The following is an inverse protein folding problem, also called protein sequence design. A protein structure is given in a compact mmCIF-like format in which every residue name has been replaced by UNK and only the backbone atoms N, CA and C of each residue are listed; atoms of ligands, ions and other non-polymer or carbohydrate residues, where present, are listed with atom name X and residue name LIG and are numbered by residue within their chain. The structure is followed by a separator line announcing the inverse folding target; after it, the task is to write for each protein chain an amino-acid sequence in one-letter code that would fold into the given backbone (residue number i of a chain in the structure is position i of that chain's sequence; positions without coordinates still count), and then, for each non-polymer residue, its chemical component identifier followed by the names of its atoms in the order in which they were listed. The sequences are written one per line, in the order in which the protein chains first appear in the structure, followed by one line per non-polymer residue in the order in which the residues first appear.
data_IF_170645648840
#
_entry.id   IF_170645648840
#
_cell.length_a   1.000
_cell.length_b   1.000
_cell.length_c   1.000
_cell.angle_alpha   90.00
_cell.angle_beta   90.00
_cell.angle_gamma   90.00
#
_symmetry.space_group_name_H-M   'P 1'
#
loop_
_entity.id
_entity.type
_entity.pdbx_description
1 polymer ?
#
# COMPACT_ATOMS: atom_id res chain seq x y z
N UNK A 1 12.28 -6.37 2.27
CA UNK A 1 11.86 -4.94 2.50
C UNK A 1 12.65 -4.10 1.48
N UNK A 2 14.61 -4.24 1.53
CA UNK A 2 15.70 -3.34 0.33
C UNK A 2 15.25 -4.34 -1.16
N UNK A 3 15.26 -5.37 -1.50
CA UNK A 3 14.86 -5.81 -2.74
C UNK A 3 13.57 -5.36 -3.02
N UNK A 4 12.72 -5.35 -2.11
CA UNK A 4 11.32 -4.97 -2.49
C UNK A 4 11.49 -3.75 -3.44
N UNK A 5 11.95 -2.66 -1.94
CA UNK A 5 11.67 -1.09 -2.71
C UNK A 5 12.55 -1.39 -3.52
N UNK A 6 13.87 -1.45 -4.04
CA UNK A 6 14.36 -1.50 -5.26
C UNK A 6 14.03 -2.22 -6.42
N UNK A 7 13.23 -2.65 -5.99
CA UNK A 7 12.51 -3.78 -7.42
C UNK A 7 11.25 -3.01 -7.67
N UNK A 8 10.60 -2.16 -6.50
CA UNK A 8 9.36 -1.20 -6.72
C UNK A 8 9.93 0.05 -7.44
N UNK A 9 11.39 0.36 -7.52
CA UNK A 9 11.78 1.91 -7.63
C UNK A 9 11.98 1.55 -9.57
N UNK A 10 12.90 0.06 -9.94
CA UNK A 10 12.89 0.06 -11.46
C UNK A 10 11.52 -0.33 -11.86
N UNK A 11 10.17 -0.69 -11.54
CA UNK A 11 9.25 -0.79 -11.86
C UNK A 11 8.33 0.25 -11.97
N UNK A 12 8.45 1.37 -11.31
CA UNK A 12 7.79 2.49 -11.12
C UNK A 12 8.65 3.66 -11.35
N UNK A 13 9.62 4.18 -11.09
CA UNK A 13 10.57 5.13 -11.03
C UNK A 13 10.57 5.28 -12.73
N UNK A 14 10.62 6.61 -13.19
CA UNK A 14 11.50 7.03 -14.37
C UNK A 14 12.79 7.75 -14.15
N UNK A 15 13.82 6.57 -14.70
CA UNK A 15 14.69 6.54 -14.81
C UNK A 15 15.85 7.25 -15.14
N UNK A 16 14.57 8.02 -16.53
CA UNK A 16 15.43 9.56 -17.41
C UNK A 16 15.77 10.61 -16.49
N UNK A 17 14.94 10.75 -15.05
CA UNK A 17 14.79 11.76 -14.34
C UNK A 17 16.56 11.90 -13.78
N UNK A 18 17.33 13.06 -13.38
CA UNK A 18 18.55 12.83 -12.15
C UNK A 18 18.11 12.44 -11.03
N UNK A 19 19.25 11.73 -10.41
CA UNK A 19 18.87 10.75 -9.18
C UNK A 19 18.78 11.56 -8.14
N UNK A 20 19.34 12.80 -8.30
CA UNK A 20 19.23 13.63 -6.98
C UNK A 20 17.78 13.79 -6.80
N UNK A 21 17.57 14.32 -8.05
CA UNK A 21 15.42 14.96 -7.93
C UNK A 21 15.18 13.61 -7.46
N UNK A 22 14.95 12.66 -7.58
CA UNK A 22 14.52 11.30 -7.41
C UNK A 22 15.11 11.08 -5.80
N UNK A 23 15.49 11.83 -5.49
CA UNK A 23 16.40 11.09 -3.97
C UNK A 23 16.03 12.15 -3.19
N UNK A 24 15.51 13.39 -3.57
CA UNK A 24 14.91 14.77 -3.15
C UNK A 24 13.79 14.45 -2.68
N UNK A 25 13.12 14.09 -3.91
CA UNK A 25 11.67 14.07 -4.13
C UNK A 25 11.15 12.86 -2.60
N UNK A 26 11.78 11.40 -3.08
CA UNK A 26 11.73 10.54 -2.08
C UNK A 26 11.65 11.14 -0.47
N UNK A 27 12.87 11.55 -0.24
CA UNK A 27 13.38 12.43 1.23
C UNK A 27 12.69 13.48 1.67
N UNK A 28 11.54 14.22 0.53
CA UNK A 28 10.58 14.99 1.34
C UNK A 28 9.05 14.05 1.18
N UNK A 29 9.25 13.24 0.62
CA UNK A 29 7.77 12.68 0.97
C UNK A 29 8.00 11.53 2.25
N UNK A 30 9.03 11.23 2.85
CA UNK A 30 9.57 10.40 3.61
C UNK A 30 9.59 11.43 4.92
N UNK A 31 9.63 12.60 4.62
CA UNK A 31 9.85 13.67 5.90
C UNK A 31 8.10 13.73 6.20
N UNK A 32 7.38 14.18 5.30
CA UNK A 32 6.22 14.54 5.85
C UNK A 32 5.15 13.48 6.09
N UNK A 33 5.42 12.42 5.86
CA UNK A 33 4.84 11.30 5.54
C UNK A 33 5.05 10.17 7.35
N UNK A 34 6.03 10.53 7.66
CA UNK A 34 6.60 10.02 8.63
C UNK A 34 5.85 10.71 10.14
N UNK A 35 5.81 12.35 9.69
CA UNK A 35 5.50 12.95 10.84
C UNK A 35 4.01 12.93 10.94
N UNK A 36 3.04 12.24 9.13
CA UNK A 36 2.02 12.04 9.53
C UNK A 36 1.65 10.88 10.85
N UNK A 37 2.67 9.21 9.85
CA UNK A 37 2.31 7.96 10.62
C UNK A 37 2.97 8.59 12.14
N UNK A 38 3.76 9.50 12.69
CA UNK A 38 3.68 9.72 14.27
C UNK A 38 2.23 10.22 14.76
N UNK A 39 1.76 11.33 14.11
CA UNK A 39 0.76 11.95 14.67
C UNK A 39 -0.82 11.45 14.40
N UNK A 40 -0.60 10.74 13.63
CA UNK A 40 -2.03 10.23 13.11
C UNK A 40 -2.81 9.20 13.67
N UNK A 41 -4.16 9.10 14.06
CA UNK A 41 -5.23 8.64 14.78
C UNK A 41 -5.18 6.94 14.23
N UNK A 42 -4.28 6.87 12.88
CA UNK A 42 -4.24 5.37 12.50
C UNK A 42 -3.58 4.39 13.73
N UNK A 43 -4.14 4.25 14.32
CA UNK A 43 -3.89 3.28 15.90
C UNK A 43 -3.28 1.78 14.79
N UNK A 44 -3.74 1.11 14.17
CA UNK A 44 -3.30 0.04 13.66
C UNK A 44 -1.57 0.45 13.12
N UNK A 45 -1.45 1.40 12.45
CA UNK A 45 0.07 1.48 12.02
C UNK A 45 0.89 2.03 12.79
N UNK A 46 0.10 3.10 14.02
CA UNK A 46 0.98 3.66 15.11
C UNK A 46 1.60 1.87 16.31
N UNK A 47 0.47 1.37 16.12
CA UNK A 47 0.76 0.14 17.09
C UNK A 47 1.72 -0.77 16.50
N UNK A 48 1.76 -1.22 15.03
CA UNK A 48 2.53 -1.91 14.91
C UNK A 48 3.49 -1.66 14.47
N UNK A 49 4.47 0.34 14.47
CA UNK A 49 5.87 0.63 14.79
C UNK A 49 5.99 0.50 15.48
N UNK A 50 5.14 0.59 17.03
CA UNK A 50 5.82 0.55 18.03
C UNK A 50 6.21 -0.94 18.54
N UNK A 51 5.21 -2.07 18.18
CA UNK A 51 5.67 -3.28 18.63
C UNK A 51 6.83 -3.62 18.03
N UNK A 52 7.01 -3.25 16.56
CA UNK A 52 8.34 -3.49 16.08
C UNK A 52 9.59 -2.50 16.83
N UNK A 53 9.73 -1.54 17.42
CA UNK A 53 10.46 -0.57 17.90
C UNK A 53 10.16 -1.55 19.56
N UNK A 54 9.78 -1.82 19.85
CA UNK A 54 10.08 -3.03 20.86
C UNK A 54 10.73 -3.89 20.86
N UNK A 55 10.42 -4.57 20.07
CA UNK A 55 10.94 -6.02 19.18
C UNK A 55 12.51 -5.72 19.33
N UNK A 56 12.66 -4.73 18.55
CA UNK A 56 14.00 -4.04 18.10
C UNK A 56 14.59 -3.62 19.51
N UNK A 57 14.24 -3.19 20.24
CA UNK A 57 14.89 -2.55 21.85
C UNK A 57 15.48 -3.91 22.56
N UNK A 58 14.55 -4.90 22.69
CA UNK A 58 14.57 -6.43 23.20
C UNK A 58 15.97 -6.83 23.23
N UNK A 59 15.96 -6.95 21.32
CA UNK A 59 17.30 -7.42 20.99
C UNK A 59 18.29 -6.41 20.79
N UNK A 60 18.08 -5.77 21.79
CA UNK A 60 19.30 -4.71 22.37
C UNK A 60 20.16 -3.50 21.33
N UNK A 61 18.95 -3.30 20.25
CA UNK A 61 19.23 -1.77 19.64
C UNK A 61 18.93 -0.71 20.15
N UNK A 62 19.89 0.25 19.87
CA UNK A 62 19.46 1.58 20.38
C UNK A 62 17.78 2.09 20.04
N UNK A 63 17.40 2.91 20.67
CA UNK A 63 16.31 3.33 21.13
C UNK A 63 15.94 4.15 19.57
N UNK A 64 16.69 4.98 19.65
CA UNK A 64 16.70 5.63 18.06
C UNK A 64 16.85 5.14 16.83
N UNK A 65 17.80 3.62 16.77
CA UNK A 65 18.27 2.88 15.33
C UNK A 65 16.77 1.98 15.65
N UNK A 66 16.22 1.37 16.51
CA UNK A 66 15.38 0.90 16.40
C UNK A 66 13.69 1.22 15.88
N UNK A 67 13.46 2.97 16.11
CA UNK A 67 12.36 3.32 15.65
C UNK A 67 12.83 4.12 14.71
N UNK A 68 14.45 4.13 13.57
CA UNK A 68 14.47 3.97 12.20
C UNK A 68 14.19 2.76 11.68
N UNK A 69 14.90 1.72 12.08
CA UNK A 69 14.08 0.78 11.57
C UNK A 69 12.59 0.38 11.31
N UNK A 70 12.50 0.35 12.38
CA UNK A 70 10.80 0.12 12.32
C UNK A 70 10.44 0.80 10.99
N UNK A 71 10.12 2.34 10.90
CA UNK A 71 9.98 3.32 9.88
C UNK A 71 10.25 2.84 8.69
N UNK A 72 11.31 2.28 8.37
CA UNK A 72 12.03 1.46 7.09
C UNK A 72 10.68 0.64 6.62
N UNK A 73 10.12 -0.09 7.27
CA UNK A 73 8.78 -1.15 6.64
C UNK A 73 8.20 -0.52 5.93
N UNK A 74 8.19 1.00 6.38
CA UNK A 74 6.75 1.84 5.54
C UNK A 74 7.61 2.47 4.01
N UNK A 75 8.70 2.18 4.10
CA UNK A 75 9.47 2.92 2.93
C UNK A 75 8.67 2.41 1.56
N UNK A 76 8.31 1.47 1.28
CA UNK A 76 7.68 1.69 0.06
C UNK A 76 5.88 1.66 -0.44
N UNK A 77 5.42 2.23 1.05
CA UNK A 77 4.08 2.65 0.88
C UNK A 77 4.64 4.95 0.51
N UNK A 78 5.47 4.89 1.41
CA UNK A 78 5.74 6.26 1.08
C UNK A 78 6.07 6.34 -0.22
N UNK A 79 6.70 5.56 -1.33
CA UNK A 79 7.22 5.56 -2.11
C UNK A 79 6.04 5.89 -3.43
N UNK A 80 5.06 4.71 -2.87
CA UNK A 80 3.43 4.99 -3.88
C UNK A 80 3.20 5.98 -3.65
N UNK A 81 2.89 6.29 -2.15
CA UNK A 81 2.03 7.60 -2.30
C UNK A 81 2.92 8.83 -3.12
N UNK A 82 4.20 9.38 -3.07
CA UNK A 82 5.16 9.88 -3.53
C UNK A 82 4.64 9.91 -5.11
N UNK A 83 4.29 8.82 -5.78
CA UNK A 83 4.22 8.37 -7.14
C UNK A 83 2.86 8.69 -7.71
N UNK A 84 1.69 8.35 -6.94
CA UNK A 84 0.56 8.83 -6.91
C UNK A 84 0.36 10.39 -6.46
N UNK A 85 1.00 11.13 -6.11
CA UNK A 85 0.70 12.42 -5.73
C UNK A 85 1.45 13.03 -6.96
N UNK A 86 2.42 12.61 -7.31
CA UNK A 86 3.21 13.37 -9.02
C UNK A 86 2.29 12.99 -10.06
N UNK A 87 1.41 12.08 -10.13
CA UNK A 87 0.86 11.64 -11.33
C UNK A 87 -0.50 12.47 -11.37
N UNK A 88 -1.08 12.21 -10.22
CA UNK A 88 -2.53 13.38 -9.61
C UNK A 88 -2.18 14.53 -9.69
N UNK A 89 -1.10 15.20 -9.87
CA UNK A 89 -0.65 16.44 -9.59
C UNK A 89 -1.90 16.92 -7.96
N UNK A 90 -1.93 16.03 -6.81
CA UNK A 90 -2.58 16.38 -5.81
C UNK A 90 -1.60 16.64 -4.38
N UNK A 91 -1.93 17.30 -3.63
CA UNK A 91 -1.45 17.03 -2.31
C UNK A 91 -0.95 15.99 -1.53
N UNK A 92 0.11 15.93 -0.72
CA UNK A 92 1.11 14.72 -0.72
C UNK A 92 0.25 14.28 0.55
N UNK A 93 -0.12 15.34 1.52
CA UNK A 93 -1.33 14.59 2.66
C UNK A 93 -2.36 14.36 2.24
N UNK A 94 -3.18 14.74 1.31
CA UNK A 94 -4.27 14.67 1.13
C UNK A 94 -4.11 13.24 0.05
N UNK A 95 -3.31 12.45 -0.49
CA UNK A 95 -2.84 11.37 -1.19
C UNK A 95 -2.62 10.30 -0.51
N UNK A 96 -2.11 10.48 0.60
CA UNK A 96 -1.71 10.47 1.60
C UNK A 96 -2.81 9.62 2.64
N UNK A 97 -3.86 10.07 3.04
CA UNK A 97 -4.91 10.08 4.33
C UNK A 97 -6.30 8.80 2.93
N UNK A 98 -6.03 9.45 1.24
CA UNK A 98 -6.77 8.07 0.61
C UNK A 98 -6.24 7.12 0.76
N UNK A 99 -4.70 7.10 0.15
CA UNK A 99 -4.17 5.69 0.16
C UNK A 99 -4.18 4.77 1.71
N UNK A 100 -4.00 6.17 2.98
CA UNK A 100 -3.89 5.24 4.23
C UNK A 100 -6.11 4.08 4.07
N UNK A 101 -6.90 5.31 4.17
CA UNK A 101 -8.18 4.70 3.84
C UNK A 101 -8.66 3.71 2.85
N UNK A 102 -7.62 3.80 2.22
CA UNK A 102 -7.93 2.14 1.03
C UNK A 102 -7.52 0.96 1.19
N UNK A 103 -6.44 1.31 1.45
CA UNK A 103 -5.47 0.20 2.23
C UNK A 103 -6.02 -0.27 3.80
N UNK A 104 -6.74 0.17 4.33
CA UNK A 104 -7.52 -0.06 5.49
C UNK A 104 -8.60 -0.93 4.99
N UNK A 105 -9.88 -0.07 3.86
CA UNK A 105 -10.63 -0.76 3.77
C UNK A 105 -10.54 -2.31 3.44
N UNK A 106 -9.73 -2.21 2.20
CA UNK A 106 -9.32 -3.36 1.39
C UNK A 106 -8.41 -4.67 2.40
N UNK A 107 -8.06 -4.10 3.73
CA UNK A 107 -6.84 -5.05 4.78
C UNK A 107 -5.78 -5.28 4.01
N UNK A 108 -5.29 -4.39 3.19
CA UNK A 108 -3.82 -5.24 2.27
C UNK A 108 -2.83 -5.87 3.36
N UNK A 109 -2.94 -5.10 4.92
CA UNK A 109 -1.73 -5.63 5.58
C UNK A 109 -2.29 -7.08 5.85
N UNK A 110 -3.99 -7.40 6.02
CA UNK A 110 -3.84 -8.71 5.93
C UNK A 110 -3.46 -9.60 5.11
N UNK A 111 -3.81 -9.09 4.01
CA UNK A 111 -3.19 -9.63 2.30
C UNK A 111 -1.61 -10.07 2.41
N UNK A 112 -1.34 -8.93 2.54
CA UNK A 112 0.36 -9.63 2.89
C UNK A 112 0.98 -10.45 3.93
N UNK A 113 0.22 -10.40 4.80
CA UNK A 113 0.69 -11.34 6.15
C UNK A 113 0.09 -12.59 5.76
N UNK A 114 -1.18 -12.76 5.05
CA UNK A 114 -1.39 -14.26 4.71
C UNK A 114 -0.68 -14.87 3.37
N UNK A 115 0.00 -13.59 2.29
CA UNK A 115 0.72 -14.15 1.36
C UNK A 115 2.20 -14.15 1.34
N UNK A 116 2.47 -14.22 2.86
CA UNK A 116 3.98 -14.44 3.28
C UNK A 116 4.10 -16.43 3.75
N UNK A 117 2.50 -16.41 4.17
CA UNK A 117 2.28 -18.13 4.57
C UNK A 117 2.07 -19.06 3.77
N UNK A 118 1.73 -18.41 2.14
CA UNK A 118 1.55 -19.52 1.41
C UNK A 118 2.88 -20.25 1.05
N UNK A 119 2.89 -21.65 0.86
CA UNK A 119 3.90 -22.44 0.26
C UNK A 119 4.42 -22.05 -0.88
N UNK A 120 5.92 -22.06 -1.00
CA UNK A 120 6.08 -22.15 -3.06
C UNK A 120 7.11 -23.21 -2.84
N UNK A 121 6.54 -24.19 -3.81
CA UNK A 121 7.17 -25.85 -4.65
C UNK A 121 8.13 -24.97 -5.10
N UNK A 122 8.19 -24.43 -6.15
CA UNK A 122 8.74 -24.17 -7.04
C UNK A 122 9.39 -22.79 -7.63
N UNK A 123 10.13 -22.78 -8.37
CA UNK A 123 10.56 -21.58 -8.72
C UNK A 123 9.46 -20.28 -9.21
N UNK A 124 8.60 -20.94 -10.46
CA UNK A 124 7.37 -20.76 -10.64
C UNK A 124 6.36 -19.88 -9.61
N UNK A 125 6.00 -21.09 -8.67
CA UNK A 125 5.27 -20.56 -7.67
C UNK A 125 5.49 -18.95 -7.13
N UNK A 126 6.88 -18.97 -6.93
CA UNK A 126 7.45 -17.90 -6.38
C UNK A 126 6.96 -16.92 -7.14
N UNK A 127 7.43 -16.88 -8.77
CA UNK A 127 7.03 -15.73 -9.83
C UNK A 127 5.82 -15.36 -9.66
N UNK A 128 4.83 -16.32 -9.46
CA UNK A 128 3.15 -16.24 -9.84
C UNK A 128 3.12 -15.20 -8.50
N UNK A 129 3.30 -15.81 -7.14
CA UNK A 129 3.07 -15.02 -5.88
C UNK A 129 3.19 -13.60 -6.09
N UNK A 130 4.87 -13.55 -6.20
CA UNK A 130 5.24 -11.86 -6.50
C UNK A 130 4.40 -11.38 -7.65
N UNK A 131 4.29 -11.53 -9.15
CA UNK A 131 3.06 -11.08 -10.18
C UNK A 131 2.11 -11.01 -9.50
N UNK A 132 1.70 -11.31 -8.35
CA UNK A 132 -0.03 -11.13 -7.61
C UNK A 132 0.09 -10.01 -6.58
N UNK A 133 1.45 -10.25 -5.78
CA UNK A 133 1.48 -9.21 -5.09
C UNK A 133 1.61 -7.77 -5.79
N UNK A 134 2.37 -7.75 -6.78
CA UNK A 134 2.83 -6.46 -7.75
C UNK A 134 1.59 -6.02 -8.39
N UNK A 135 0.48 -7.30 -8.83
CA UNK A 135 -1.02 -6.36 -9.36
C UNK A 135 -1.28 -5.82 -8.22
N UNK A 136 -1.18 -6.75 -6.67
CA UNK A 136 -2.49 -5.75 -5.78
C UNK A 136 -1.77 -4.05 -5.40
N UNK A 137 -0.43 -4.18 -5.74
CA UNK A 137 0.23 -2.81 -5.04
C UNK A 137 -0.15 -2.17 -6.36
N UNK A 138 0.09 -2.19 -8.16
CA UNK A 138 -0.31 -1.31 -8.80
C UNK A 138 -1.89 -0.94 -8.78
N UNK A 139 -2.81 -1.91 -8.68
CA UNK A 139 -4.41 -1.63 -8.48
C UNK A 139 -4.66 -0.80 -7.33
N UNK A 140 -4.10 -1.07 -6.38
CA UNK A 140 -3.99 0.21 -5.24
C UNK A 140 -3.55 1.60 -5.57
N UNK A 141 -2.66 1.67 -6.16
CA UNK A 141 -2.14 2.94 -6.61
C UNK A 141 -2.55 3.56 -7.61
N UNK A 142 -3.42 2.99 -8.76
CA UNK A 142 -4.31 3.32 -9.54
C UNK A 142 -5.99 3.38 -9.38
N UNK A 143 -6.19 2.54 -8.24
CA UNK A 143 -7.58 3.59 -7.71
C UNK A 143 -7.77 4.73 -6.59
N UNK A 144 -6.52 4.77 -6.14
CA UNK A 144 -6.04 6.14 -5.27
C UNK A 144 -6.00 7.51 -6.72
N UNK A 145 -5.50 7.15 -7.65
CA UNK A 145 -5.36 7.76 -8.55
C UNK A 145 -6.53 8.38 -9.39
N UNK A 146 -7.38 7.61 -9.39
CA UNK A 146 -8.77 7.39 -10.17
C UNK A 146 -10.05 8.29 -9.15
N UNK A 147 -9.64 7.91 -7.95
CA UNK A 147 -10.62 8.66 -6.58
C UNK A 147 -10.47 10.26 -6.63
N UNK A 148 -8.58 10.60 -6.46
CA UNK A 148 -7.85 12.08 -6.70
C UNK A 148 -8.63 12.60 -8.19
N UNK A 149 -8.58 12.17 -9.44
CA UNK A 149 -8.94 12.60 -10.78
C UNK A 149 -10.81 12.76 -10.26
N UNK A 150 -11.78 11.70 -9.93
CA UNK A 150 -13.34 12.21 -10.01
C UNK A 150 -13.79 12.82 -8.79
N UNK A 151 -12.87 12.41 -7.47
CA UNK A 151 -13.66 12.73 -6.72
C UNK A 151 -12.82 14.36 -5.81
N UNK A 152 -11.61 14.69 -6.79
CA UNK A 152 -10.65 15.45 -6.05
C UNK A 152 -11.41 16.69 -5.44
N UNK A 153 -12.36 17.43 -6.10
CA UNK A 153 -13.11 18.89 -6.17
C UNK A 153 -14.18 18.55 -4.69
N UNK A 154 -13.90 17.48 -3.98
CA UNK A 154 -14.92 17.43 -2.99
C UNK A 154 -14.26 17.41 -1.99
N UNK A 155 -14.62 17.77 -0.55
CA UNK A 155 -13.80 18.02 0.55
C UNK A 155 -13.52 16.71 0.96
N UNK A 156 -14.25 15.65 1.42
CA UNK A 156 -13.95 14.69 1.06
C UNK A 156 -13.94 13.45 0.04
N UNK A 157 -12.96 13.28 -0.82
CA UNK A 157 -13.06 12.61 -2.04
C UNK A 157 -13.26 10.89 -1.82
N UNK A 158 -12.60 10.29 -0.72
CA UNK A 158 -12.26 9.24 -0.42
C UNK A 158 -13.99 8.58 0.03
N UNK A 159 -14.55 9.66 1.03
CA UNK A 159 -16.07 9.69 1.50
C UNK A 159 -16.70 9.52 0.46
N UNK A 160 -16.61 10.19 -0.54
CA UNK A 160 -17.50 10.57 -1.45
C UNK A 160 -17.64 9.42 -2.45
N UNK A 161 -16.20 8.86 -2.75
CA UNK A 161 -15.96 7.33 -3.77
C UNK A 161 -16.67 6.00 -2.66
N UNK A 162 -16.35 6.42 -1.78
CA UNK A 162 -17.60 4.97 -0.76
C UNK A 162 -18.46 5.04 -1.01
N UNK A 163 -19.22 6.53 -0.37
CA UNK A 163 -20.67 6.59 -0.79
C UNK A 163 -21.10 6.31 -2.20
N UNK A 164 -20.53 6.58 -3.13
CA UNK A 164 -21.01 6.03 -4.57
C UNK A 164 -21.17 4.89 -4.43
N UNK A 165 -20.00 4.01 -4.41
CA UNK A 165 -19.16 2.63 -4.57
C UNK A 165 -19.55 1.34 -4.08
N UNK A 166 -20.54 1.93 -2.80
CA UNK A 166 -20.38 0.98 -1.36
C UNK A 166 -20.59 0.09 -1.57
N UNK A 167 -21.62 -1.06 -2.68
CA UNK A 167 -21.72 -2.02 -3.20
C UNK A 167 -20.60 -2.90 -3.69
N UNK A 168 -19.39 -2.08 -4.31
CA UNK A 168 -18.49 -3.05 -5.14
C UNK A 168 -17.38 -3.19 -4.57
N UNK A 169 -17.25 -2.14 -3.37
CA UNK A 169 -16.33 -1.79 -2.47
C UNK A 169 -16.66 -3.06 -1.49
N UNK A 170 -18.05 -3.23 -0.79
CA UNK A 170 -18.29 -4.53 0.11
C UNK A 170 -18.49 -5.81 -0.78
N UNK A 171 -18.66 -5.66 -1.62
CA UNK A 171 -18.77 -7.13 -2.44
C UNK A 171 -16.97 -7.79 -2.67
N UNK A 172 -16.33 -6.56 -3.18
CA UNK A 172 -15.00 -6.66 -3.05
C UNK A 172 -13.79 -7.61 -1.94
N UNK A 173 -14.17 -6.50 -1.08
CA UNK A 173 -13.85 -7.00 0.21
C UNK A 173 -14.34 -8.21 1.06
N UNK A 174 -15.39 -8.42 0.68
CA UNK A 174 -15.94 -9.64 1.55
C UNK A 174 -15.52 -10.61 1.06
N UNK A 175 -15.14 -10.75 -0.55
CA UNK A 175 -14.90 -12.16 -1.34
C UNK A 175 -13.18 -12.16 -1.27
N UNK A 176 -12.72 -10.91 -1.19
CA UNK A 176 -11.27 -11.04 -0.63
C UNK A 176 -11.16 -12.05 0.81
N UNK A 177 -12.08 -11.62 1.51
CA UNK A 177 -11.36 -11.78 2.63
C UNK A 177 -11.85 -13.26 3.19
N UNK A 178 -13.30 -13.59 2.34
CA UNK A 178 -12.92 -15.63 2.59
C UNK A 178 -12.08 -16.34 1.66
N UNK A 179 -11.16 -15.55 0.57
CA UNK A 179 -10.11 -16.73 -0.21
C UNK A 179 -9.18 -16.06 0.85
N UNK A 180 -8.60 -15.13 2.12
CA UNK A 180 -7.39 -15.63 2.68
C UNK A 180 -7.69 -16.28 3.70
N UNK A 181 -9.11 -16.33 4.04
CA UNK A 181 -9.14 -16.61 5.70
C UNK A 181 -9.18 -18.44 5.57
N UNK A 182 -9.67 -18.71 4.59
CA UNK A 182 -9.29 -20.65 4.68
C UNK A 182 -8.63 -21.10 3.35
N UNK A 183 -8.22 -22.03 3.24
CA UNK A 183 -7.27 -23.58 2.44
C UNK A 183 -6.31 -22.33 1.88
N UNK A 184 -5.81 -21.10 1.74
CA UNK A 184 -4.75 -20.62 1.39
C UNK A 184 -4.07 -20.83 0.44
N UNK A 185 -3.47 -20.73 -1.11
CA UNK A 185 -2.76 -21.22 -1.68
C UNK A 185 -2.87 -20.64 -3.04
N UNK A 186 -2.16 -20.42 -3.74
CA UNK A 186 -1.37 -19.61 -4.98
C UNK A 186 -2.57 -19.05 -5.67
N UNK A 187 -3.46 -20.49 -6.26
CA UNK A 187 -4.66 -19.97 -6.79
C UNK A 187 -5.77 -18.97 -6.35
N UNK A 188 -5.90 -19.22 -4.68
CA UNK A 188 -6.98 -18.47 -4.04
C UNK A 188 -6.24 -16.96 -4.06
N UNK A 189 -4.91 -16.74 -3.63
CA UNK A 189 -4.10 -15.61 -3.55
C UNK A 189 -4.09 -14.92 -4.54
N UNK A 190 -3.96 -15.56 -6.18
CA UNK A 190 -4.21 -14.48 -7.48
C UNK A 190 -5.58 -14.08 -7.45
N UNK A 191 -6.46 -15.12 -6.98
CA UNK A 191 -7.76 -14.74 -7.17
C UNK A 191 -8.00 -13.52 -6.54
N UNK A 192 -7.96 -13.12 -5.44
CA UNK A 192 -8.11 -12.08 -4.40
C UNK A 192 -7.17 -10.99 -4.92
N UNK A 193 -6.09 -10.70 -5.57
CA UNK A 193 -5.47 -10.19 -6.91
C UNK A 193 -6.58 -10.09 -7.57
N UNK A 194 -6.99 -10.63 -8.31
CA UNK A 194 -7.98 -9.76 -9.25
C UNK A 194 -9.35 -9.72 -9.00
N UNK A 195 -9.61 -9.66 -7.71
CA UNK A 195 -10.86 -8.83 -7.04
C UNK A 195 -10.57 -7.50 -7.13
N UNK A 196 -9.04 -6.89 -6.75
CA UNK A 196 -8.52 -5.89 -7.03
C UNK A 196 -8.48 -4.79 -7.96
N UNK A 197 -8.23 -5.74 -9.25
CA UNK A 197 -8.35 -5.52 -10.17
C UNK A 197 -9.34 -4.94 -10.36
N UNK A 198 -10.73 -6.28 -10.44
CA UNK A 198 -12.36 -5.79 -10.71
C UNK A 198 -12.49 -4.39 -9.91
N UNK A 199 -12.09 -4.26 -8.65
CA UNK A 199 -12.84 -3.50 -7.87
C UNK A 199 -12.42 -1.88 -8.71
N UNK A 200 -10.98 -2.05 -8.85
CA UNK A 200 -10.54 -0.79 -9.81
C UNK A 200 -11.26 -0.51 -10.97
N UNK A 201 -11.70 -1.78 -11.97
CA UNK A 201 -12.60 -1.42 -13.10
C UNK A 201 -14.02 -0.88 -12.73
N UNK A 202 -14.58 -1.77 -12.40
CA UNK A 202 -16.07 -2.13 -12.18
C UNK A 202 -16.59 -0.36 -10.86
N UNK A 203 -15.95 0.23 -9.86
CA UNK A 203 -15.79 1.36 -9.25
C UNK A 203 -15.31 2.50 -9.19
N UNK A 204 -15.20 2.79 -11.10
CA UNK A 204 -15.39 4.22 -11.69
C UNK A 204 -16.07 4.31 -13.21
N UNK A 205 -16.97 3.08 -13.41
CA UNK A 205 -17.70 3.22 -14.49
C UNK A 205 -18.92 4.54 -14.32
N UNK A 206 -18.83 5.70 -14.94
CA UNK A 206 -19.65 6.61 -15.17
C UNK A 206 -20.33 6.38 -16.68
#
# INVERSE_FOLDING_TARGET
MLFETTNWGLLNIDLSVPLEELVITIQQARKAIEKQLTHSNNKDIHEKIAEKVALYSEEGIPNTLAKQLALLEAAPMICDISLIAKQSQSDLTKTAKIYFSLTQIIRINRINDASRTIPVLDYYDGMVLSQAKENIAENVRQIVIKILKNYGDKNDPFAAWVKTEENQICNATNRIGALIENDLNISRFTFAANMITQLKNTAFQT
#
